data_IF_530455700681
#
_entry.id   IF_530455700681
#
_cell.length_a   1.000
_cell.length_b   1.000
_cell.length_c   1.000
_cell.angle_alpha   90.00
_cell.angle_beta   90.00
_cell.angle_gamma   90.00
#
_symmetry.space_group_name_H-M   'P 1'
#
loop_
_entity.id
_entity.type
_entity.pdbx_description
1 polymer ?
#
# COMPACT_ATOMS: atom_id res chain seq x y z
N UNK A 1 6.62 12.32 21.05
CA UNK A 1 6.58 12.84 19.39
C UNK A 1 5.55 11.87 18.98
N UNK A 2 4.57 13.06 17.87
CA UNK A 2 3.73 12.65 17.03
C UNK A 2 3.97 13.11 15.78
N UNK A 3 4.72 13.95 15.66
CA UNK A 3 4.65 14.33 14.19
C UNK A 3 6.25 13.61 13.65
N UNK A 4 5.75 12.72 12.56
CA UNK A 4 7.10 12.15 11.60
C UNK A 4 7.92 12.99 11.14
N UNK A 5 7.57 14.06 10.70
CA UNK A 5 8.22 15.59 10.08
C UNK A 5 9.07 16.01 10.59
N UNK A 6 9.48 15.82 11.87
CA UNK A 6 10.26 16.47 13.03
C UNK A 6 11.73 16.14 12.81
N UNK A 7 12.81 17.20 12.87
CA UNK A 7 14.23 16.41 12.59
C UNK A 7 14.20 15.80 14.04
N UNK A 8 15.40 15.72 14.33
CA UNK A 8 15.68 14.75 15.43
C UNK A 8 16.53 16.10 15.91
N UNK A 9 16.60 17.21 15.62
CA UNK A 9 17.21 18.52 16.47
C UNK A 9 15.86 19.23 16.95
N UNK A 10 14.67 19.22 16.44
CA UNK A 10 13.89 20.17 16.90
C UNK A 10 12.89 18.96 17.71
N UNK A 11 12.70 17.84 17.42
CA UNK A 11 12.19 17.12 18.26
C UNK A 11 12.63 16.49 19.52
N UNK A 12 14.46 16.78 19.88
CA UNK A 12 15.14 16.50 21.31
C UNK A 12 15.03 18.17 21.79
N UNK A 13 14.83 19.29 21.47
CA UNK A 13 13.96 20.47 22.13
C UNK A 13 12.77 19.97 22.35
N UNK A 14 11.80 19.17 21.98
CA UNK A 14 10.63 19.09 22.73
C UNK A 14 10.71 17.98 23.80
N UNK A 15 11.80 17.15 23.96
CA UNK A 15 11.73 15.90 24.91
C UNK A 15 12.33 16.66 25.72
N UNK A 16 13.39 17.61 25.91
CA UNK A 16 14.37 18.20 26.66
C UNK A 16 13.40 18.79 27.66
N UNK A 17 12.37 19.38 27.44
CA UNK A 17 10.80 20.15 28.51
C UNK A 17 9.66 18.80 29.02
N UNK A 18 10.28 17.51 28.75
CA UNK A 18 9.55 16.18 29.38
C UNK A 18 10.68 16.09 30.80
N UNK A 19 10.59 16.17 32.32
CA UNK A 19 11.02 15.46 32.92
C UNK A 19 11.80 14.19 32.81
N UNK A 20 10.81 13.01 31.98
CA UNK A 20 11.23 11.84 31.72
C UNK A 20 12.63 11.64 31.15
N UNK A 21 13.14 12.95 30.28
CA UNK A 21 14.23 13.13 29.51
C UNK A 21 15.65 12.74 30.43
N UNK A 22 15.02 13.07 31.28
CA UNK A 22 16.49 12.95 32.33
C UNK A 22 16.86 12.04 32.66
N UNK A 23 15.76 11.19 32.79
CA UNK A 23 15.97 9.50 33.16
C UNK A 23 16.42 8.53 32.03
N UNK A 24 16.57 9.29 30.97
CA UNK A 24 17.29 9.06 29.75
C UNK A 24 19.04 8.90 29.78
N UNK A 25 19.23 9.80 30.80
CA UNK A 25 20.82 10.27 30.28
C UNK A 25 22.03 9.78 30.38
N UNK A 26 21.81 8.41 30.62
CA UNK A 26 22.93 7.32 30.59
C UNK A 26 22.94 6.71 29.12
N UNK A 27 22.14 7.14 28.07
CA UNK A 27 22.20 6.87 26.57
C UNK A 27 23.03 7.69 26.10
N UNK A 28 23.89 7.32 25.36
CA UNK A 28 24.40 8.21 24.53
C UNK A 28 23.87 8.77 23.68
N UNK A 29 24.34 9.86 22.95
CA UNK A 29 23.72 10.98 21.94
C UNK A 29 23.40 10.19 20.71
N UNK A 30 23.90 9.08 20.16
CA UNK A 30 24.11 8.26 18.94
C UNK A 30 22.86 7.40 18.73
N UNK A 31 22.64 6.97 20.52
CA UNK A 31 21.71 5.94 20.70
C UNK A 31 20.00 6.66 20.30
N UNK A 32 20.16 8.15 21.13
CA UNK A 32 18.60 8.88 21.19
C UNK A 32 18.64 9.11 19.97
N UNK A 33 19.51 9.30 19.00
CA UNK A 33 19.13 9.70 17.56
C UNK A 33 18.91 8.34 17.00
N UNK A 34 19.22 7.37 17.07
CA UNK A 34 18.36 6.08 16.20
C UNK A 34 17.28 5.61 16.50
N UNK A 35 17.55 6.16 18.02
CA UNK A 35 16.18 5.49 18.83
C UNK A 35 14.56 6.54 18.31
N UNK A 36 14.85 7.75 17.80
CA UNK A 36 14.35 9.20 17.59
C UNK A 36 13.63 8.40 15.79
N UNK A 37 14.44 8.05 14.95
CA UNK A 37 14.79 8.04 13.72
C UNK A 37 14.15 7.10 13.35
N UNK A 38 14.10 5.41 14.24
CA UNK A 38 13.31 4.41 13.98
C UNK A 38 11.82 4.77 14.55
N UNK A 39 11.65 5.58 15.75
CA UNK A 39 10.43 5.78 16.22
C UNK A 39 9.80 6.68 14.69
N UNK A 40 10.47 7.79 14.09
CA UNK A 40 9.67 8.58 13.36
C UNK A 40 9.19 7.56 11.68
N UNK A 41 10.38 7.14 11.91
CA UNK A 41 10.17 6.43 10.60
C UNK A 41 8.95 4.90 10.57
N UNK A 42 8.83 4.74 12.03
CA UNK A 42 8.00 3.89 12.45
C UNK A 42 6.10 4.34 11.96
N UNK A 43 5.86 6.09 12.78
CA UNK A 43 5.37 6.80 12.43
C UNK A 43 4.69 7.07 11.03
N UNK A 44 5.50 7.03 10.23
CA UNK A 44 5.53 7.26 8.87
C UNK A 44 4.74 5.73 8.11
N UNK A 45 5.31 4.76 8.36
CA UNK A 45 4.95 3.59 7.87
C UNK A 45 3.58 3.48 8.50
N UNK A 46 3.15 3.74 9.67
CA UNK A 46 1.77 3.30 10.08
C UNK A 46 0.84 4.66 9.26
N UNK A 47 1.13 5.89 9.27
CA UNK A 47 0.55 7.06 8.35
C UNK A 47 0.30 6.33 6.75
N UNK A 48 1.30 5.92 6.14
CA UNK A 48 1.18 5.16 5.34
C UNK A 48 0.47 3.80 4.67
N UNK A 49 0.18 3.16 5.71
CA UNK A 49 -0.66 1.91 5.88
C UNK A 49 -1.83 2.52 6.21
N UNK A 50 -2.23 3.20 6.79
CA UNK A 50 -3.81 3.90 6.64
C UNK A 50 -3.94 4.15 5.81
N UNK A 51 -2.85 5.13 5.37
CA UNK A 51 -3.29 5.86 3.49
C UNK A 51 -3.67 4.73 2.66
N UNK A 52 -3.40 3.63 2.66
CA UNK A 52 -3.25 2.84 1.77
C UNK A 52 -4.61 1.97 2.22
N UNK A 53 -4.91 1.68 3.55
CA UNK A 53 -6.00 0.73 3.55
C UNK A 53 -6.91 1.68 3.65
N UNK A 54 -7.30 3.37 3.31
CA UNK A 54 -8.16 3.57 3.34
C UNK A 54 -8.32 4.31 1.68
N UNK A 55 -7.71 3.83 0.73
CA UNK A 55 -7.59 4.19 -0.72
C UNK A 55 -8.26 2.76 -1.07
N UNK A 56 -7.76 1.57 -0.60
CA UNK A 56 -8.90 0.17 -0.96
C UNK A 56 -10.25 0.23 -0.23
N UNK A 57 -10.43 0.97 0.58
CA UNK A 57 -12.08 1.41 0.96
C UNK A 57 -12.68 2.30 -0.36
N UNK A 58 -11.88 2.76 -0.97
CA UNK A 58 -12.50 3.51 -2.15
C UNK A 58 -13.26 2.65 -3.66
N UNK A 59 -14.45 1.93 -3.43
CA UNK A 59 -14.89 1.69 -5.00
C UNK A 59 -14.52 2.45 -6.13
N UNK A 60 -14.28 3.93 -6.38
CA UNK A 60 -14.17 4.44 -7.61
C UNK A 60 -12.45 4.58 -7.45
N UNK A 61 -11.67 4.24 -6.67
CA UNK A 61 -10.29 4.43 -6.87
C UNK A 61 -9.61 2.76 -6.87
N UNK A 62 -8.97 2.61 -8.68
CA UNK A 62 -7.97 1.20 -8.56
C UNK A 62 -6.74 2.01 -8.92
N UNK A 63 -5.63 0.60 -9.06
CA UNK A 63 -4.61 0.93 -9.50
C UNK A 63 -4.20 1.00 -10.54
N UNK A 64 -5.33 1.64 -12.04
CA UNK A 64 -5.36 2.93 -13.02
C UNK A 64 -5.72 3.87 -13.17
N UNK A 65 -6.41 4.09 -11.84
CA UNK A 65 -7.08 5.72 -11.56
C UNK A 65 -5.51 6.44 -11.80
N UNK A 66 -6.04 7.69 -11.84
CA UNK A 66 -4.73 8.78 -11.93
C UNK A 66 -5.40 9.74 -10.51
N UNK A 67 -3.62 9.88 -10.24
CA UNK A 67 -3.88 10.64 -8.71
C UNK A 67 -4.88 11.61 -9.13
N UNK A 68 -4.75 12.59 -10.43
CA UNK A 68 -5.80 13.98 -10.06
C UNK A 68 -7.04 13.55 -10.14
N UNK A 69 -7.70 12.28 -10.40
CA UNK A 69 -9.15 11.98 -10.51
C UNK A 69 -9.54 11.03 -9.36
N UNK A 70 -8.56 9.82 -8.17
CA UNK A 70 -8.50 10.18 -7.72
C UNK A 70 -8.73 10.91 -5.93
N UNK A 71 -7.93 11.98 -6.56
CA UNK A 71 -7.67 13.38 -5.34
C UNK A 71 -9.12 13.88 -4.82
N UNK A 72 -9.70 14.08 -6.53
CA UNK A 72 -11.18 14.48 -6.14
C UNK A 72 -11.83 13.69 -5.37
N UNK A 73 -12.01 12.56 -5.35
CA UNK A 73 -12.73 11.33 -4.83
C UNK A 73 -12.32 12.05 -3.38
N UNK A 74 -10.93 11.59 -3.21
CA UNK A 74 -10.57 11.54 -1.75
C UNK A 74 -10.76 13.05 -1.28
N UNK A 75 -10.92 14.28 -1.97
CA UNK A 75 -10.88 15.37 -1.05
C UNK A 75 -12.74 15.35 -0.58
N UNK A 76 -13.32 14.68 -1.37
CA UNK A 76 -14.97 14.68 -0.48
C UNK A 76 -15.02 13.95 1.16
N UNK A 77 -13.86 13.43 1.27
CA UNK A 77 -13.95 12.38 2.59
C UNK A 77 -13.58 13.39 3.62
N UNK A 78 -14.11 13.34 4.99
CA UNK A 78 -13.63 14.03 6.14
C UNK A 78 -12.31 13.54 6.79
N UNK A 79 -11.86 12.50 5.68
CA UNK A 79 -10.35 11.71 6.82
C UNK A 79 -9.14 12.44 5.43
N UNK A 80 -9.24 13.46 4.59
CA UNK A 80 -8.63 13.82 3.59
C UNK A 80 -7.81 14.70 4.48
N UNK A 81 -8.13 15.57 5.07
CA UNK A 81 -7.71 16.91 5.87
C UNK A 81 -6.73 16.00 7.18
N UNK A 82 -6.79 14.87 7.42
CA UNK A 82 -6.13 14.54 8.70
C UNK A 82 -5.23 13.43 7.89
N UNK A 83 -5.72 12.56 6.76
CA UNK A 83 -4.06 11.86 6.23
C UNK A 83 -3.28 12.44 5.11
N UNK A 84 -4.05 13.31 4.27
CA UNK A 84 -3.10 14.30 3.37
C UNK A 84 -2.34 15.68 4.08
N UNK A 85 -1.34 15.60 4.20
CA UNK A 85 -0.70 16.48 5.08
C UNK A 85 0.19 17.24 3.68
N UNK A 86 0.25 16.56 2.65
CA UNK A 86 1.37 17.36 1.67
C UNK A 86 0.49 16.56 0.30
N UNK A 87 0.05 17.59 -0.67
CA UNK A 87 -0.25 16.95 -2.02
C UNK A 87 0.82 15.78 -2.38
N UNK A 88 1.90 16.26 -3.11
CA UNK A 88 2.92 16.05 -3.41
C UNK A 88 3.60 14.37 -2.60
N UNK A 89 3.01 14.50 -1.85
CA UNK A 89 3.49 13.49 -0.29
C UNK A 89 2.68 11.94 -1.12
N UNK A 90 1.46 12.45 -0.70
CA UNK A 90 -0.14 11.93 -1.07
C UNK A 90 0.18 11.43 -2.49
N UNK A 91 0.15 11.68 -3.50
CA UNK A 91 0.47 11.65 -4.91
C UNK A 91 1.59 10.19 -5.09
N UNK A 92 2.73 10.70 -4.36
CA UNK A 92 4.15 9.90 -4.26
C UNK A 92 3.48 8.31 -4.00
N UNK A 93 2.78 8.72 -2.31
CA UNK A 93 2.26 7.63 -1.72
C UNK A 93 1.12 6.85 -2.50
N UNK A 94 0.15 7.53 -3.47
CA UNK A 94 -0.97 6.76 -4.25
C UNK A 94 -0.07 6.26 -5.51
N UNK A 95 0.85 6.77 -5.99
CA UNK A 95 1.49 6.09 -7.25
C UNK A 95 2.50 4.81 -6.60
N UNK A 96 2.70 4.49 -5.51
CA UNK A 96 3.77 3.46 -5.14
C UNK A 96 2.45 2.44 -4.54
N UNK A 97 1.43 3.37 -4.30
CA UNK A 97 0.59 2.36 -3.79
C UNK A 97 -0.32 1.30 -5.09
N UNK A 98 -0.31 2.54 -6.25
CA UNK A 98 -1.00 1.79 -7.47
C UNK A 98 -0.06 0.73 -8.05
N UNK A 99 1.46 1.12 -8.08
CA UNK A 99 2.06 -0.02 -8.60
C UNK A 99 2.21 -1.11 -7.16
N UNK A 100 1.74 -1.23 -6.64
CA UNK A 100 2.11 -2.35 -5.70
C UNK A 100 0.86 -3.52 -5.46
N UNK A 101 -0.15 -2.43 -5.75
CA UNK A 101 -1.61 -3.23 -5.97
C UNK A 101 -1.82 -3.69 -7.37
N UNK A 102 -1.18 -3.18 -8.35
CA UNK A 102 -1.12 -3.30 -9.66
C UNK A 102 -0.12 -5.26 -9.71
N UNK A 103 1.31 -5.08 -9.17
CA UNK A 103 2.11 -5.93 -8.97
C UNK A 103 1.08 -7.36 -7.85
N UNK A 104 0.91 -7.27 -6.68
CA UNK A 104 -0.13 -8.39 -6.35
C UNK A 104 -1.15 -8.43 -6.87
N UNK A 105 -1.79 -8.16 -7.74
CA UNK A 105 -2.89 -8.58 -8.70
C UNK A 105 -2.41 -8.90 -9.66
N UNK A 106 -1.27 -8.54 -10.49
CA UNK A 106 -0.57 -9.95 -11.59
C UNK A 106 -0.06 -10.85 -10.80
N UNK A 107 0.55 -11.30 -9.70
CA UNK A 107 1.20 -12.38 -9.17
C UNK A 107 -0.15 -13.11 -8.24
N UNK A 108 -1.19 -12.86 -8.08
CA UNK A 108 -2.64 -13.19 -7.85
C UNK A 108 -3.06 -13.83 -8.33
N UNK A 109 -2.48 -13.26 -9.80
CA UNK A 109 -3.83 -13.92 -11.36
C UNK A 109 -2.16 -14.91 -12.10
N UNK A 110 -1.12 -14.50 -11.96
CA UNK A 110 -0.19 -15.83 -12.40
C UNK A 110 -0.50 -17.16 -11.25
N UNK A 111 -0.46 -16.89 -10.15
CA UNK A 111 -0.69 -18.24 -9.33
C UNK A 111 -2.24 -18.74 -9.57
N UNK A 112 -3.43 -18.14 -9.37
CA UNK A 112 -4.49 -18.37 -10.18
C UNK A 112 -4.26 -19.48 -11.49
N UNK A 113 -3.58 -18.99 -12.26
CA UNK A 113 -3.19 -19.46 -13.79
C UNK A 113 -2.69 -20.83 -13.51
N UNK A 114 -1.79 -20.79 -12.80
CA UNK A 114 -0.62 -21.99 -12.08
C UNK A 114 -1.55 -23.13 -11.27
N UNK A 115 -2.56 -22.80 -10.76
CA UNK A 115 -3.46 -23.83 -9.63
C UNK A 115 -4.82 -24.23 -10.83
N UNK A 116 -5.22 -23.49 -11.66
CA UNK A 116 -5.86 -23.69 -12.74
C UNK A 116 -5.39 -24.81 -13.97
N UNK A 117 -6.11 -26.19 -13.41
CA UNK A 117 -5.38 -27.86 -14.15
C UNK A 117 -5.47 -28.02 -15.39
N UNK A 118 -6.54 -26.98 -16.42
CA UNK A 118 -6.80 -27.34 -17.99
C UNK A 118 -5.42 -26.49 -18.44
N UNK A 119 -5.01 -25.85 -17.47
CA UNK A 119 -3.56 -25.07 -18.63
C UNK A 119 -2.59 -26.21 -18.25
N UNK A 120 -2.08 -26.62 -19.32
CA UNK A 120 -0.90 -27.72 -19.55
C UNK A 120 0.16 -27.41 -20.33
N UNK A 121 1.75 -28.08 -20.25
CA UNK A 121 2.26 -27.87 -21.90
C UNK A 121 1.79 -27.80 -22.96
N UNK A 122 0.73 -28.55 -23.03
CA UNK A 122 0.39 -28.68 -24.09
C UNK A 122 -1.01 -27.94 -24.60
N UNK A 123 -1.76 -26.46 -23.73
CA UNK A 123 -2.42 -25.30 -24.21
C UNK A 123 -1.82 -24.72 -25.35
N UNK A 124 -1.10 -24.55 -25.11
CA UNK A 124 -0.12 -23.91 -26.12
C UNK A 124 -0.50 -23.70 -28.05
N UNK A 125 -0.06 -24.62 -28.28
CA UNK A 125 -0.77 -25.72 -29.23
C UNK A 125 -2.00 -25.97 -29.34
N UNK A 126 -2.95 -26.18 -28.63
CA UNK A 126 -4.37 -26.63 -28.39
C UNK A 126 -5.27 -25.25 -28.61
N UNK A 127 -4.67 -24.33 -27.82
CA UNK A 127 -4.86 -23.29 -28.33
C UNK A 127 -5.10 -22.45 -29.76
N UNK A 128 -3.76 -22.47 -30.15
CA UNK A 128 -3.77 -22.41 -32.05
C UNK A 128 -4.40 -23.60 -32.89
N UNK A 129 -4.93 -24.06 -32.46
CA UNK A 129 -5.64 -25.49 -33.31
C UNK A 129 -6.75 -25.49 -32.91
N UNK A 130 -7.66 -24.68 -31.90
CA UNK A 130 -9.16 -24.96 -31.21
C UNK A 130 -9.01 -23.63 -30.09
N UNK A 131 -9.61 -22.44 -30.67
CA UNK A 131 -9.78 -21.68 -29.75
C UNK A 131 -11.16 -22.12 -28.03
N UNK A 132 -11.64 -23.10 -28.80
CA UNK A 132 -12.77 -23.46 -27.49
C UNK A 132 -11.90 -24.05 -26.36
N UNK A 133 -10.28 -24.13 -26.27
CA UNK A 133 -9.45 -24.87 -24.64
C UNK A 133 -9.09 -22.91 -24.27
N UNK A 134 -8.88 -21.71 -24.79
CA UNK A 134 -8.85 -20.67 -24.30
C UNK A 134 -10.72 -20.67 -23.79
N UNK A 135 -11.28 -20.75 -24.30
CA UNK A 135 -12.74 -20.67 -23.63
C UNK A 135 -13.14 -21.46 -22.21
N UNK A 136 -13.01 -22.62 -22.27
CA UNK A 136 -12.73 -23.31 -21.39
C UNK A 136 -11.28 -22.66 -20.32
N UNK A 137 -10.63 -22.60 -20.52
CA UNK A 137 -9.93 -21.76 -19.87
C UNK A 137 -10.28 -20.68 -18.78
N UNK A 138 -11.10 -19.45 -19.58
CA UNK A 138 -11.47 -18.16 -19.01
C UNK A 138 -12.97 -18.69 -18.35
N UNK A 139 -13.82 -19.67 -18.96
CA UNK A 139 -14.55 -20.11 -18.16
C UNK A 139 -14.31 -20.19 -16.52
N UNK A 140 -13.57 -21.48 -16.37
CA UNK A 140 -12.73 -21.81 -15.04
C UNK A 140 -12.26 -21.00 -14.24
N UNK A 141 -11.77 -19.90 -14.94
CA UNK A 141 -11.02 -18.47 -14.38
C UNK A 141 -12.11 -17.39 -13.98
N UNK A 142 -13.03 -17.40 -14.52
CA UNK A 142 -14.63 -16.24 -14.44
C UNK A 142 -14.80 -17.21 -12.67
N UNK A 143 -14.64 -18.75 -12.68
CA UNK A 143 -15.83 -19.37 -11.03
C UNK A 143 -14.70 -19.07 -10.48
N UNK A 144 -13.53 -19.46 -10.91
CA UNK A 144 -12.40 -19.07 -9.56
C UNK A 144 -12.44 -17.68 -9.02
N UNK A 145 -12.83 -17.00 -9.65
CA UNK A 145 -12.90 -15.09 -9.10
C UNK A 145 -13.80 -14.67 -8.09
N UNK A 146 -14.94 -15.61 -8.62
CA UNK A 146 -16.38 -15.78 -7.68
C UNK A 146 -16.04 -16.30 -6.28
N UNK A 147 -14.78 -17.01 -5.84
CA UNK A 147 -14.71 -17.34 -4.74
C UNK A 147 -13.85 -16.61 -4.03
N UNK A 148 -12.80 -15.59 -4.32
CA UNK A 148 -12.32 -15.09 -3.60
C UNK A 148 -12.72 -13.54 -3.46
N UNK A 149 -13.40 -13.40 -4.57
CA UNK A 149 -13.89 -11.85 -3.99
C UNK A 149 -14.90 -11.59 -2.73
N UNK A 150 -15.13 -12.70 -1.78
CA UNK A 150 -16.15 -13.06 -0.91
C UNK A 150 -15.92 -12.71 0.47
N UNK A 151 -14.64 -12.20 0.64
CA UNK A 151 -14.01 -11.68 2.29
C UNK A 151 -13.86 -10.29 2.56
#
# INVERSE_FOLDING_TARGET
>A
IKNPDLSYHDGRKLLKKDPRYDEIDLLEKSTKERLFSDHTHNLEKKRREQFYQWLSEKEEINYRTKWRDARKVLETDEKYEKLVTSDRRAEREFNEWARLTKDRIYEEFDDLLRETKIITYQSQKTIQENEQHLKDILAVLEVGETGIGGV
#
